data_IF_431855077235
#
_entry.id   IF_431855077235
#
_cell.length_a   1.000
_cell.length_b   1.000
_cell.length_c   1.000
_cell.angle_alpha   90.00
_cell.angle_beta   90.00
_cell.angle_gamma   90.00
#
_symmetry.space_group_name_H-M   'P 1'
#
loop_
_entity.id
_entity.type
_entity.pdbx_description
1 polymer ?
#
# COMPACT_ATOMS: atom_id res chain seq x y z
N UNK A 1 7.10 35.09 -55.27
CA UNK A 1 7.82 34.21 -54.19
C UNK A 1 6.81 32.83 -53.20
N UNK A 2 7.27 31.78 -54.23
CA UNK A 2 7.09 30.98 -53.79
C UNK A 2 7.70 30.17 -52.45
N UNK A 3 6.90 29.44 -51.84
CA UNK A 3 7.01 28.18 -50.65
C UNK A 3 6.10 27.44 -50.66
N UNK A 4 7.02 26.31 -51.43
CA UNK A 4 7.24 25.17 -50.76
C UNK A 4 6.83 23.99 -50.61
N UNK A 5 7.26 22.94 -50.97
CA UNK A 5 6.42 21.89 -51.14
C UNK A 5 7.54 20.95 -51.02
N UNK A 6 7.43 20.09 -49.44
CA UNK A 6 8.51 19.01 -48.83
C UNK A 6 7.55 18.38 -47.97
N UNK A 7 6.93 16.99 -48.41
CA UNK A 7 7.88 15.84 -48.04
C UNK A 7 7.42 15.10 -46.71
N UNK A 8 6.78 14.03 -46.87
CA UNK A 8 5.77 13.42 -45.83
C UNK A 8 5.86 11.94 -46.05
N UNK A 9 7.54 11.29 -44.71
CA UNK A 9 7.82 10.17 -44.99
C UNK A 9 6.69 9.33 -45.24
N UNK A 10 6.38 8.25 -45.84
CA UNK A 10 5.85 7.08 -45.66
C UNK A 10 6.10 5.95 -44.71
N UNK A 11 5.37 5.77 -43.91
CA UNK A 11 5.12 4.79 -42.80
C UNK A 11 4.94 3.77 -43.10
N UNK A 12 5.28 2.79 -43.71
CA UNK A 12 5.53 1.27 -44.14
C UNK A 12 4.89 0.65 -43.27
N UNK A 13 3.77 0.20 -43.46
CA UNK A 13 2.61 -0.93 -42.75
C UNK A 13 4.04 -2.13 -42.44
N UNK A 14 4.41 -2.33 -41.30
CA UNK A 14 5.01 -4.16 -40.79
C UNK A 14 3.89 -5.02 -40.26
N UNK A 15 4.28 -6.11 -40.52
CA UNK A 15 3.17 -7.00 -40.18
C UNK A 15 3.14 -7.36 -38.74
N UNK A 16 1.17 -7.39 -38.56
CA UNK A 16 0.48 -7.60 -37.12
C UNK A 16 1.54 -9.04 -36.92
N UNK A 17 1.87 -8.82 -35.32
CA UNK A 17 2.19 -10.18 -34.82
C UNK A 17 0.97 -9.75 -33.34
N UNK A 18 0.49 -10.68 -33.52
CA UNK A 18 -0.50 -11.25 -32.54
C UNK A 18 0.06 -12.15 -31.28
N UNK A 19 -0.61 -11.81 -29.66
CA UNK A 19 -0.72 -12.62 -28.81
C UNK A 19 1.09 -12.80 -27.70
N UNK A 20 1.05 -12.06 -26.22
CA UNK A 20 0.18 -12.70 -25.75
C UNK A 20 -0.01 -11.15 -24.17
N UNK A 21 -1.07 -10.37 -24.11
CA UNK A 21 -1.17 -9.56 -23.00
C UNK A 21 -2.10 -9.75 -22.07
N UNK A 22 -1.45 -10.94 -21.39
CA UNK A 22 -1.24 -11.42 -19.72
C UNK A 22 -1.25 -10.10 -18.92
N UNK A 23 -0.91 -8.88 -19.10
CA UNK A 23 -0.73 -7.67 -18.12
C UNK A 23 -2.13 -7.50 -17.42
N UNK A 24 -2.45 -7.82 -15.98
CA UNK A 24 -3.29 -7.17 -15.41
C UNK A 24 -3.17 -5.91 -15.42
N UNK A 25 -4.83 -5.33 -15.92
CA UNK A 25 -4.49 -3.49 -16.19
C UNK A 25 -3.88 -2.73 -14.89
N UNK A 26 -2.94 -2.34 -15.20
CA UNK A 26 -1.88 -1.08 -14.34
C UNK A 26 -3.32 -0.43 -14.16
N UNK A 27 -3.25 -0.67 -12.18
CA UNK A 27 -4.12 -0.34 -11.34
C UNK A 27 -4.21 1.74 -11.69
N UNK A 28 -5.29 2.47 -12.19
CA UNK A 28 -5.30 3.48 -11.64
C UNK A 28 -5.42 3.90 -10.55
N UNK A 29 -4.56 4.70 -10.48
CA UNK A 29 -3.87 5.40 -8.85
C UNK A 29 -5.02 6.99 -8.99
N UNK A 30 -5.86 6.63 -8.37
CA UNK A 30 -7.15 7.83 -8.30
C UNK A 30 -6.29 8.79 -6.78
N UNK A 31 -5.86 9.43 -7.39
CA UNK A 31 -5.06 10.83 -6.49
C UNK A 31 -6.39 11.71 -5.88
N UNK A 32 -6.73 11.18 -4.76
CA UNK A 32 -7.36 11.41 -3.97
C UNK A 32 -7.02 13.24 -3.65
N UNK A 33 -7.42 14.13 -3.43
CA UNK A 33 -7.13 15.52 -3.33
C UNK A 33 -7.50 15.50 -2.05
N UNK A 34 -5.42 15.64 -1.42
CA UNK A 34 -5.65 15.83 -0.18
C UNK A 34 -6.53 17.60 0.46
N UNK A 35 -7.58 17.16 1.25
CA UNK A 35 -8.33 17.76 2.05
C UNK A 35 -7.02 18.87 2.93
N UNK A 36 -6.98 20.24 2.46
CA UNK A 36 -5.78 21.09 3.27
C UNK A 36 -6.12 20.81 4.88
N UNK A 37 -5.37 20.64 5.67
CA UNK A 37 -5.55 20.43 6.69
C UNK A 37 -6.32 21.94 7.18
N UNK A 38 -7.31 21.75 7.89
CA UNK A 38 -7.89 23.06 8.86
C UNK A 38 -6.53 23.43 9.50
N UNK A 39 -6.77 24.41 9.78
CA UNK A 39 -5.50 24.92 10.91
C UNK A 39 -7.12 25.12 12.06
N UNK A 40 -7.03 24.42 13.38
CA UNK A 40 -8.48 24.42 14.58
C UNK A 40 -8.18 25.55 14.77
N UNK A 41 -7.10 26.47 14.54
CA UNK A 41 -6.97 27.84 15.10
C UNK A 41 -7.24 29.38 14.16
N UNK A 42 -7.56 28.34 13.10
CA UNK A 42 -8.05 29.32 12.15
C UNK A 42 -9.33 30.05 12.76
N UNK A 43 -10.23 31.47 13.07
CA UNK A 43 -11.23 31.93 13.20
C UNK A 43 -12.12 31.97 12.06
N UNK A 44 -12.99 31.90 12.05
CA UNK A 44 -13.68 31.52 11.05
C UNK A 44 -14.81 32.31 10.84
N UNK A 45 -14.44 33.31 9.65
CA UNK A 45 -15.67 34.00 8.97
C UNK A 45 -16.25 33.52 7.92
N UNK A 46 -17.31 32.85 7.93
CA UNK A 46 -17.66 32.31 7.24
C UNK A 46 -18.86 33.46 6.18
N UNK A 47 -18.56 33.97 5.15
CA UNK A 47 -19.84 33.96 4.32
C UNK A 47 -19.80 33.08 3.11
N UNK A 48 -20.49 31.94 3.23
CA UNK A 48 -20.28 31.00 2.34
C UNK A 48 -21.24 31.25 0.82
N UNK A 49 -20.19 31.75 -0.18
CA UNK A 49 -20.24 31.65 -1.87
C UNK A 49 -20.86 30.30 -1.75
N UNK A 50 -22.20 30.66 -2.59
CA UNK A 50 -22.94 29.40 -3.18
C UNK A 50 -22.19 29.00 -3.71
N UNK A 51 -21.89 27.36 -3.31
CA UNK A 51 -21.05 26.10 -3.94
C UNK A 51 -21.95 25.89 -4.68
N UNK A 52 -21.89 26.40 -6.10
CA UNK A 52 -23.10 25.60 -7.69
C UNK A 52 -22.42 23.82 -7.74
N UNK A 53 -22.73 22.94 -6.66
CA UNK A 53 -22.88 21.42 -6.85
C UNK A 53 -23.59 21.20 -7.72
N UNK A 54 -23.25 20.78 -9.34
CA UNK A 54 -23.97 19.94 -10.29
C UNK A 54 -23.79 18.61 -9.30
N UNK A 55 -24.37 18.53 -8.07
CA UNK A 55 -24.55 17.55 -7.28
C UNK A 55 -26.55 17.17 -7.74
N UNK A 56 -26.64 16.47 -8.73
CA UNK A 56 -27.57 15.80 -8.44
C UNK A 56 -28.28 15.42 -7.03
N UNK A 57 -29.33 15.93 -6.61
CA UNK A 57 -29.72 15.88 -5.07
C UNK A 57 -29.93 14.22 -4.68
N UNK A 58 -28.88 13.85 -4.10
CA UNK A 58 -28.20 12.71 -4.10
C UNK A 58 -28.70 12.76 -2.01
N UNK A 59 -29.97 12.34 -2.32
CA UNK A 59 -30.64 11.75 -0.61
C UNK A 59 -29.83 11.14 0.22
N UNK A 60 -28.99 11.38 1.19
CA UNK A 60 -27.95 10.37 2.23
C UNK A 60 -28.33 9.16 2.17
N UNK A 61 -28.49 8.63 1.95
CA UNK A 61 -28.85 6.82 1.84
C UNK A 61 -28.01 6.33 3.47
N UNK A 62 -29.18 6.07 4.70
CA UNK A 62 -28.79 5.42 5.86
C UNK A 62 -27.68 3.82 5.58
N UNK A 63 -27.02 4.02 6.14
CA UNK A 63 -26.10 2.88 5.93
C UNK A 63 -26.60 1.39 6.07
N UNK A 64 -27.60 1.52 7.51
CA UNK A 64 -28.56 1.06 8.15
C UNK A 64 -29.77 0.99 8.10
N UNK A 65 -30.38 0.96 7.12
CA UNK A 65 -31.98 1.61 7.28
C UNK A 65 -32.87 1.07 8.18
N UNK A 66 -33.90 0.98 8.94
CA UNK A 66 -34.64 0.53 9.47
C UNK A 66 -35.78 -0.60 8.64
N UNK A 67 -35.87 -1.87 9.84
CA UNK A 67 -36.75 -2.49 8.57
C UNK A 67 -35.83 -3.64 7.37
N UNK A 68 -34.58 -3.35 7.77
CA UNK A 68 -34.08 -4.48 7.07
C UNK A 68 -34.08 -5.49 8.01
N UNK A 69 -34.25 -6.92 7.76
CA UNK A 69 -34.38 -7.99 8.60
C UNK A 69 -32.59 -8.29 8.55
N UNK A 70 -32.25 -8.39 9.66
CA UNK A 70 -30.16 -8.25 9.85
C UNK A 70 -30.67 -10.03 10.02
N UNK A 71 -29.48 -10.40 9.18
CA UNK A 71 -29.66 -12.09 8.97
C UNK A 71 -28.82 -12.57 10.63
N UNK A 72 -29.03 -13.42 11.60
CA UNK A 72 -28.66 -14.10 12.57
C UNK A 72 -27.48 -14.26 12.57
N UNK A 73 -26.58 -14.49 13.80
CA UNK A 73 -25.44 -14.90 13.21
C UNK A 73 -24.94 -15.97 13.07
N UNK A 74 -25.73 -17.03 12.99
CA UNK A 74 -25.71 -18.10 12.36
C UNK A 74 -26.12 -18.29 11.02
N UNK A 75 -26.54 -17.56 10.35
CA UNK A 75 -27.00 -17.05 9.02
C UNK A 75 -25.60 -16.36 8.28
N UNK A 76 -25.39 -15.65 9.61
CA UNK A 76 -24.21 -14.36 8.82
C UNK A 76 -22.93 -15.33 8.93
N UNK A 77 -22.22 -16.37 9.44
CA UNK A 77 -21.46 -17.16 9.87
C UNK A 77 -21.62 -18.49 8.56
N UNK A 78 -22.56 -18.39 8.33
CA UNK A 78 -23.16 -19.58 7.45
C UNK A 78 -22.83 -19.24 5.90
N UNK A 79 -23.37 -17.76 5.66
CA UNK A 79 -23.68 -16.75 4.54
C UNK A 79 -22.17 -16.69 3.72
N UNK A 80 -21.22 -16.42 4.89
CA UNK A 80 -19.82 -15.83 4.57
C UNK A 80 -19.28 -16.60 3.79
N UNK A 81 -18.57 -16.59 2.71
CA UNK A 81 -17.76 -17.29 2.00
C UNK A 81 -16.05 -17.00 2.82
N UNK A 82 -15.63 -17.96 3.50
CA UNK A 82 -14.34 -18.19 4.01
C UNK A 82 -13.21 -17.39 3.62
N UNK A 83 -12.96 -16.39 3.41
CA UNK A 83 -11.78 -15.28 3.25
C UNK A 83 -10.60 -16.43 3.34
N UNK A 84 -9.77 -16.80 2.27
CA UNK A 84 -8.14 -17.43 2.81
C UNK A 84 -7.77 -16.28 4.09
N UNK A 85 -7.57 -17.13 4.96
CA UNK A 85 -6.39 -16.75 6.21
C UNK A 85 -5.53 -16.42 5.59
N UNK A 86 -4.77 -17.16 5.34
CA UNK A 86 -3.27 -16.82 4.20
C UNK A 86 -3.74 -16.21 3.05
N UNK A 87 -2.78 -15.29 2.42
CA UNK A 87 -2.62 -14.79 1.50
C UNK A 87 -2.24 -15.50 0.42
N UNK A 88 -2.24 -14.80 -0.71
CA UNK A 88 -1.55 -16.06 -1.68
C UNK A 88 -0.21 -15.83 -1.94
N UNK A 89 0.01 -14.82 -1.46
CA UNK A 89 1.48 -14.41 -1.56
C UNK A 89 2.66 -15.11 -0.74
N UNK A 90 2.14 -15.55 0.48
CA UNK A 90 2.51 -16.19 1.31
C UNK A 90 2.11 -17.80 1.15
N UNK A 91 1.99 -18.46 0.43
CA UNK A 91 1.60 -19.55 -0.36
C UNK A 91 2.53 -20.24 -1.61
N UNK A 92 3.10 -18.91 -2.12
CA UNK A 92 4.06 -19.10 -2.92
C UNK A 92 5.80 -18.62 -2.49
N UNK A 93 6.48 -20.05 -2.64
CA UNK A 93 8.16 -19.53 -2.13
C UNK A 93 8.50 -18.24 -2.90
N UNK A 94 8.27 -18.00 -4.00
CA UNK A 94 8.60 -17.03 -5.02
C UNK A 94 8.44 -16.29 -4.29
N UNK A 95 6.87 -15.59 -4.12
CA UNK A 95 6.41 -14.30 -4.30
C UNK A 95 6.92 -14.03 -2.93
N UNK A 96 7.17 -14.82 -2.04
CA UNK A 96 7.14 -15.07 -0.13
C UNK A 96 8.62 -14.39 -0.77
N UNK A 97 9.40 -15.14 -1.03
CA UNK A 97 10.96 -14.19 -1.25
C UNK A 97 11.15 -13.07 -1.95
N UNK A 98 10.64 -12.24 -3.00
CA UNK A 98 10.71 -11.64 -3.07
C UNK A 98 9.65 -10.08 -2.12
N UNK A 99 9.18 -10.37 -1.47
CA UNK A 99 8.37 -9.60 -0.38
C UNK A 99 9.40 -9.88 0.88
N UNK A 100 10.11 -11.22 1.41
CA UNK A 100 11.07 -10.94 1.84
C UNK A 100 12.21 -10.17 1.87
N UNK A 101 12.10 -10.07 0.51
CA UNK A 101 13.68 -9.02 0.30
C UNK A 101 13.68 -7.74 0.11
N UNK A 102 12.16 -7.19 -0.12
CA UNK A 102 11.58 -5.64 0.34
C UNK A 102 11.65 -5.56 1.76
N UNK A 103 10.90 -6.54 2.89
CA UNK A 103 11.16 -5.94 3.99
C UNK A 103 12.72 -6.22 4.52
N UNK A 104 13.23 -7.06 4.19
CA UNK A 104 15.08 -6.84 4.41
C UNK A 104 15.60 -5.72 4.28
N UNK A 105 15.43 -5.30 3.05
CA UNK A 105 15.88 -3.93 2.43
C UNK A 105 15.03 -2.88 2.99
N UNK A 106 13.68 -2.56 3.28
CA UNK A 106 13.39 -1.51 4.31
C UNK A 106 14.02 -1.29 5.06
N UNK A 107 14.10 -2.90 6.51
CA UNK A 107 15.05 -2.30 7.25
C UNK A 107 16.45 -2.56 7.55
N UNK A 108 17.04 -3.13 6.63
CA UNK A 108 18.47 -2.87 6.95
C UNK A 108 18.88 -1.33 6.89
N UNK A 109 18.66 -0.31 7.04
CA UNK A 109 19.11 0.76 7.45
C UNK A 109 18.87 0.82 8.99
N UNK A 110 17.92 0.74 9.23
CA UNK A 110 17.86 0.43 10.76
C UNK A 110 18.56 -0.46 11.55
N UNK A 111 18.98 -1.61 11.17
CA UNK A 111 20.09 -2.87 11.58
C UNK A 111 21.20 -2.11 11.33
N UNK A 112 21.74 -1.90 9.96
CA UNK A 112 23.04 -1.11 10.05
C UNK A 112 23.60 -0.47 11.30
N UNK A 113 22.38 0.61 11.36
CA UNK A 113 22.91 1.78 12.33
C UNK A 113 23.23 1.38 13.51
N UNK A 114 22.01 0.55 14.28
CA UNK A 114 22.40 -0.36 15.46
C UNK A 114 23.42 -1.21 15.60
N UNK A 115 23.81 -1.91 14.41
CA UNK A 115 25.00 -3.03 13.99
C UNK A 115 26.20 -1.95 14.39
N UNK A 116 26.52 -0.99 14.20
CA UNK A 116 27.70 0.22 14.15
C UNK A 116 27.72 0.59 15.80
N UNK A 117 26.71 0.84 16.31
CA UNK A 117 26.37 1.17 17.61
C UNK A 117 26.53 0.32 18.70
N UNK A 118 26.30 -0.76 18.43
CA UNK A 118 26.76 -2.24 19.20
C UNK A 118 28.00 -2.81 19.88
N UNK A 119 28.85 -2.55 18.76
CA UNK A 119 30.28 -2.97 19.41
C UNK A 119 30.37 -2.72 20.80
N UNK A 120 30.35 -1.61 20.96
CA UNK A 120 30.77 -1.43 22.24
C UNK A 120 30.46 -1.93 23.27
N UNK A 121 29.29 -2.42 23.44
CA UNK A 121 28.25 -3.32 24.40
C UNK A 121 28.23 -4.57 24.51
N UNK A 122 28.74 -5.15 23.47
CA UNK A 122 28.38 -6.40 22.68
C UNK A 122 30.40 -6.63 23.02
N UNK A 123 31.47 -6.08 22.89
CA UNK A 123 32.32 -6.14 23.50
C UNK A 123 32.32 -6.11 24.70
N UNK A 124 31.65 -5.44 25.49
CA UNK A 124 32.14 -5.13 27.01
C UNK A 124 31.10 -6.71 27.80
N UNK A 125 30.04 -7.00 27.10
CA UNK A 125 29.48 -8.12 27.40
C UNK A 125 30.69 -9.29 27.09
N UNK A 126 30.78 -9.36 25.86
CA UNK A 126 31.71 -10.51 25.35
C UNK A 126 32.89 -10.81 26.65
N UNK A 127 33.79 -9.78 27.19
CA UNK A 127 34.45 -9.42 28.43
C UNK A 127 34.16 -9.72 29.68
N UNK A 128 32.93 -9.47 30.23
CA UNK A 128 32.12 -9.51 31.12
C UNK A 128 31.34 -11.02 31.28
N UNK A 129 31.12 -11.50 30.35
CA UNK A 129 30.28 -12.82 30.75
C UNK A 129 30.74 -13.80 30.99
N UNK A 130 32.23 -14.12 30.61
CA UNK A 130 32.38 -15.53 31.19
C UNK A 130 32.32 -16.04 32.46
N UNK A 131 32.15 -14.81 33.59
CA UNK A 131 31.79 -15.18 35.46
C UNK A 131 30.76 -15.40 35.30
N UNK A 132 29.72 -14.95 34.34
CA UNK A 132 27.99 -15.14 34.83
C UNK A 132 27.79 -16.20 33.99
N UNK A 133 28.28 -16.58 32.56
CA UNK A 133 28.11 -18.19 31.97
C UNK A 133 28.75 -19.33 32.73
N UNK A 134 29.88 -19.10 33.59
CA UNK A 134 30.32 -20.10 34.27
C UNK A 134 29.82 -20.51 35.70
N UNK A 135 29.05 -19.65 36.28
CA UNK A 135 27.84 -19.50 37.19
C UNK A 135 26.38 -20.25 36.49
N UNK A 136 26.28 -20.03 35.36
CA UNK A 136 25.29 -20.47 35.12
C UNK A 136 24.53 -22.07 34.54
N UNK A 137 26.08 -22.28 34.01
CA UNK A 137 26.34 -23.58 33.53
C UNK A 137 26.66 -24.66 34.85
N UNK A 138 27.28 -24.17 35.88
CA UNK A 138 28.30 -24.72 37.03
C UNK A 138 26.90 -25.46 38.04
N UNK A 139 25.66 -24.99 37.71
CA UNK A 139 24.58 -24.62 38.75
C UNK A 139 23.62 -25.99 38.10
#
# INVERSE_FOLDING_TARGET
MSHDTLDSPDFESGPSDEQDDDTPPGGSVLLFKQRESVDPDAETRTDPDPIENDDVDTVPVPVDPPGRERPTWNESVRGEQRRDVLPSWLRSREALREQARWVFDHYRHVFAFHAVRTPVYAGTLAVRSPLGAVRLVGR
#
